data_IF_228080564272
#
_entry.id   IF_228080564272
#
_cell.length_a   1.000
_cell.length_b   1.000
_cell.length_c   1.000
_cell.angle_alpha   90.00
_cell.angle_beta   90.00
_cell.angle_gamma   90.00
#
_symmetry.space_group_name_H-M   'P 1'
#
loop_
_entity.id
_entity.type
_entity.pdbx_description
1 polymer ?
#
# COMPACT_ATOMS: atom_id res chain seq x y z
N UNK A 1 22.59 -13.91 2.00
CA UNK A 1 20.84 -13.76 1.59
C UNK A 1 20.70 -13.00 2.96
N UNK A 2 20.14 -11.51 3.31
CA UNK A 2 19.94 -11.09 4.87
C UNK A 2 18.40 -11.54 5.00
N UNK A 3 18.39 -11.81 6.07
CA UNK A 3 16.51 -12.04 6.79
C UNK A 3 15.94 -11.16 6.93
N UNK A 4 14.82 -11.33 6.79
CA UNK A 4 13.04 -10.31 7.33
C UNK A 4 13.20 -10.18 8.58
N UNK A 5 14.23 -10.43 9.20
CA UNK A 5 14.47 -10.06 10.71
C UNK A 5 15.55 -10.98 11.40
N UNK A 6 16.27 -10.09 12.33
CA UNK A 6 17.20 -10.60 12.40
C UNK A 6 17.62 -11.93 13.83
N UNK A 7 16.33 -12.38 14.30
CA UNK A 7 16.30 -13.43 15.01
C UNK A 7 15.70 -14.69 14.33
N UNK A 8 15.63 -14.31 12.64
CA UNK A 8 14.92 -15.39 11.74
C UNK A 8 15.83 -16.29 11.40
N UNK A 9 16.54 -17.47 11.71
CA UNK A 9 17.41 -18.16 10.61
C UNK A 9 17.21 -17.99 9.07
N UNK A 10 17.95 -18.24 8.15
CA UNK A 10 18.22 -18.24 6.78
C UNK A 10 16.96 -19.71 6.18
N UNK A 11 17.24 -21.01 7.29
CA UNK A 11 16.59 -21.91 6.76
C UNK A 11 14.86 -21.84 7.15
N UNK A 12 14.74 -21.26 7.99
CA UNK A 12 12.99 -20.93 8.25
C UNK A 12 12.95 -20.02 7.76
N UNK A 13 13.49 -18.97 7.33
CA UNK A 13 13.02 -17.82 6.38
C UNK A 13 12.64 -18.69 4.86
N UNK A 14 13.22 -19.68 4.60
CA UNK A 14 13.76 -20.39 3.43
C UNK A 14 12.06 -21.52 3.26
N UNK A 15 11.46 -21.84 4.54
CA UNK A 15 10.17 -22.38 4.54
C UNK A 15 9.17 -21.53 4.09
N UNK A 16 9.39 -20.10 5.37
CA UNK A 16 8.13 -19.29 4.65
C UNK A 16 8.27 -19.01 3.98
N UNK A 17 8.99 -18.45 3.17
CA UNK A 17 8.94 -18.13 1.27
C UNK A 17 8.09 -19.78 0.47
N UNK A 18 9.04 -20.51 1.18
CA UNK A 18 8.03 -21.82 -0.30
C UNK A 18 6.50 -21.84 0.76
N UNK A 19 6.11 -21.40 1.57
CA UNK A 19 4.54 -21.46 2.24
C UNK A 19 4.09 -20.15 1.23
N UNK A 20 4.74 -18.60 1.95
CA UNK A 20 3.87 -17.99 1.33
C UNK A 20 3.85 -17.98 -0.53
N UNK A 21 4.08 -18.35 -1.40
CA UNK A 21 4.78 -19.08 -3.26
C UNK A 21 3.60 -20.10 -2.95
N UNK A 22 2.86 -20.67 -2.06
CA UNK A 22 1.84 -21.19 -2.32
C UNK A 22 0.43 -20.62 -2.05
N UNK A 23 0.13 -19.11 -1.41
CA UNK A 23 -0.67 -18.53 -1.61
C UNK A 23 -1.20 -17.73 -2.75
N UNK A 24 -2.72 -18.00 -2.81
CA UNK A 24 -3.11 -16.89 -3.75
C UNK A 24 -3.13 -15.34 -3.75
N UNK A 25 -3.29 -14.79 -3.96
CA UNK A 25 -2.98 -13.34 -4.03
C UNK A 25 -4.00 -12.36 -3.54
N UNK A 26 -5.45 -13.22 -3.63
CA UNK A 26 -6.92 -13.21 -2.53
C UNK A 26 -6.37 -13.72 -1.24
N UNK A 27 -5.18 -14.67 -0.99
CA UNK A 27 -5.27 -14.99 0.74
C UNK A 27 -3.95 -14.42 0.98
N UNK A 28 -2.99 -13.90 0.11
CA UNK A 28 -2.21 -12.37 0.68
C UNK A 28 -3.09 -11.09 0.62
N UNK A 29 -4.03 -10.60 -0.02
CA UNK A 29 -4.64 -9.83 0.47
C UNK A 29 -5.76 -10.00 2.02
N UNK A 30 -6.09 -11.08 2.04
CA UNK A 30 -6.60 -11.13 3.38
C UNK A 30 -6.19 -11.38 4.61
N UNK A 31 -4.88 -11.74 4.41
CA UNK A 31 -3.74 -11.67 5.20
C UNK A 31 -3.71 -9.89 5.81
N UNK A 32 -3.12 -9.20 4.81
CA UNK A 32 -2.90 -7.70 4.97
C UNK A 32 -4.27 -7.12 5.69
N UNK A 33 -5.51 -7.37 5.30
CA UNK A 33 -6.70 -6.83 5.90
C UNK A 33 -6.63 -7.67 7.57
N UNK A 34 -6.39 -8.60 7.64
CA UNK A 34 -6.82 -9.39 9.10
C UNK A 34 -5.78 -8.54 10.05
N UNK A 35 -4.37 -7.92 9.38
CA UNK A 35 -3.56 -8.08 10.44
C UNK A 35 -3.77 -6.33 10.44
N UNK A 36 -3.74 -5.66 9.28
CA UNK A 36 -4.21 -4.02 9.49
C UNK A 36 -5.21 -4.17 10.61
N UNK A 37 -6.15 -4.62 10.32
CA UNK A 37 -7.62 -4.58 11.40
C UNK A 37 -6.88 -4.59 12.69
N UNK A 38 -6.03 -6.03 13.18
CA UNK A 38 -6.03 -6.22 14.02
C UNK A 38 -4.97 -5.35 15.01
N UNK A 39 -3.72 -4.92 14.34
CA UNK A 39 -2.67 -3.64 14.94
C UNK A 39 -3.50 -2.49 15.18
N UNK A 40 -4.14 -2.27 13.97
CA UNK A 40 -5.00 -0.49 14.13
C UNK A 40 -6.15 -0.98 15.23
N UNK A 41 -6.79 -1.74 15.40
CA UNK A 41 -7.35 -1.99 16.56
C UNK A 41 -6.99 -2.17 17.72
N UNK A 42 -6.06 -2.73 17.83
CA UNK A 42 -4.96 -2.65 19.17
C UNK A 42 -4.48 -1.56 19.60
N UNK A 43 -4.15 -0.47 18.75
CA UNK A 43 -3.53 0.84 18.66
C UNK A 43 -5.05 2.04 19.02
N UNK A 44 -6.06 2.07 18.57
CA UNK A 44 -7.18 2.47 19.12
C UNK A 44 -7.28 2.01 20.45
N UNK A 45 -7.12 0.64 20.98
CA UNK A 45 -7.43 0.04 22.02
C UNK A 45 -6.32 0.39 23.15
N UNK A 46 -5.14 0.53 22.75
CA UNK A 46 -3.79 1.28 23.72
C UNK A 46 -4.39 2.80 24.27
N UNK A 47 -4.24 3.23 23.18
CA UNK A 47 -5.15 5.00 23.34
C UNK A 47 -5.92 4.87 24.47
N UNK A 48 -6.98 4.07 25.11
CA UNK A 48 -7.90 3.76 26.18
C UNK A 48 -7.82 3.55 27.48
N UNK A 49 -6.37 2.88 27.36
CA UNK A 49 -6.15 2.69 28.17
C UNK A 49 -5.47 3.82 29.56
N UNK A 50 -5.26 4.84 29.08
CA UNK A 50 -5.18 6.09 30.21
C UNK A 50 -6.12 7.09 30.36
N UNK A 51 -7.61 6.53 30.03
CA UNK A 51 -8.51 7.10 30.50
C UNK A 51 -10.13 6.70 30.23
N UNK A 52 -10.65 5.84 31.53
CA UNK A 52 -11.49 5.13 31.53
C UNK A 52 -13.05 6.26 31.09
N UNK A 53 -12.83 7.07 30.73
CA UNK A 53 -13.91 8.59 30.19
C UNK A 53 -13.67 8.93 29.12
N UNK A 54 -13.29 8.58 28.37
CA UNK A 54 -12.87 8.81 26.96
C UNK A 54 -14.19 8.50 25.74
N UNK A 55 -14.69 9.88 25.35
CA UNK A 55 -16.00 9.35 24.28
C UNK A 55 -15.22 8.07 23.16
N UNK A 56 -16.26 7.44 22.17
CA UNK A 56 -15.60 7.09 21.17
C UNK A 56 -15.03 8.27 19.75
N UNK A 57 -15.96 9.05 19.84
CA UNK A 57 -15.55 10.19 18.98
C UNK A 57 -13.64 10.95 19.44
N UNK A 58 -13.88 11.28 20.64
CA UNK A 58 -12.42 12.11 20.88
C UNK A 58 -11.23 10.54 20.82
N UNK A 59 -11.56 9.36 20.96
CA UNK A 59 -10.82 8.50 20.56
C UNK A 59 -10.27 8.23 19.44
N UNK A 60 -11.27 8.13 18.19
CA UNK A 60 -10.72 8.46 16.87
C UNK A 60 -10.23 9.53 16.36
N UNK A 61 -10.38 11.03 16.67
CA UNK A 61 -9.74 11.96 16.55
C UNK A 61 -8.31 11.93 17.07
N UNK A 62 -8.39 11.33 17.96
CA UNK A 62 -6.69 10.96 19.37
C UNK A 62 -5.83 10.38 17.83
N UNK A 63 -6.81 8.92 17.52
CA UNK A 63 -5.61 8.16 16.59
C UNK A 63 -5.60 8.68 15.24
N UNK A 64 -6.54 9.50 14.40
CA UNK A 64 -6.23 10.16 13.29
C UNK A 64 -4.74 11.85 13.50
N UNK A 65 -5.18 12.05 14.86
CA UNK A 65 -3.76 13.00 14.88
C UNK A 65 -2.71 12.33 14.87
N UNK A 66 -2.54 11.48 16.01
CA UNK A 66 -1.44 10.39 16.20
C UNK A 66 -1.63 9.71 15.23
N UNK A 67 -1.90 9.03 14.04
CA UNK A 67 -1.78 8.31 12.45
C UNK A 67 -1.33 9.37 11.62
N UNK A 68 -2.25 10.47 11.34
CA UNK A 68 -2.85 10.99 9.67
C UNK A 68 -2.39 12.76 10.49
N UNK A 69 -1.89 13.11 11.29
CA UNK A 69 -1.54 14.36 11.70
C UNK A 69 -2.73 15.18 12.04
N UNK A 70 -2.82 16.37 12.97
CA UNK A 70 -3.40 17.01 13.53
C UNK A 70 -4.44 18.25 12.28
N UNK A 71 -4.33 18.23 11.05
CA UNK A 71 -5.09 18.78 10.25
C UNK A 71 -6.17 18.16 10.27
N UNK A 72 -6.23 16.32 9.61
CA UNK A 72 -6.83 15.69 8.99
C UNK A 72 -7.40 15.56 10.49
N UNK A 73 -7.23 15.38 11.42
CA UNK A 73 -7.69 15.32 12.93
C UNK A 73 -9.28 16.52 13.07
N UNK A 74 -8.57 17.48 12.43
CA UNK A 74 -9.66 18.65 13.10
C UNK A 74 -10.59 18.80 11.90
N UNK A 75 -10.56 18.35 10.45
CA UNK A 75 -11.71 18.33 9.25
C UNK A 75 -12.01 16.53 9.94
N UNK A 76 -11.74 15.95 10.01
CA UNK A 76 -12.40 14.42 11.10
C UNK A 76 -13.51 14.82 12.70
N UNK A 77 -12.79 15.21 13.32
CA UNK A 77 -13.72 15.72 14.53
C UNK A 77 -15.24 16.29 14.01
N UNK A 78 -14.88 17.92 13.28
CA UNK A 78 -15.61 18.63 12.28
C UNK A 78 -16.71 18.04 11.91
N UNK A 79 -16.53 16.93 11.19
CA UNK A 79 -17.20 16.48 10.10
C UNK A 79 -18.29 15.22 11.08
N UNK A 80 -17.58 14.69 12.13
CA UNK A 80 -18.47 13.70 12.92
C UNK A 80 -19.52 14.16 13.89
N UNK A 81 -18.93 15.31 14.58
CA UNK A 81 -19.63 16.04 15.11
C UNK A 81 -21.01 16.41 14.46
N UNK A 82 -21.38 16.79 12.91
CA UNK A 82 -22.21 17.01 11.98
C UNK A 82 -22.95 15.37 11.80
N UNK A 83 -22.71 14.18 12.67
CA UNK A 83 -23.02 13.10 12.21
C UNK A 83 -23.81 12.23 12.93
N UNK A 84 -24.65 12.66 14.19
CA UNK A 84 -25.08 12.14 15.20
C UNK A 84 -25.78 10.58 15.30
N UNK A 85 -25.27 9.99 14.27
CA UNK A 85 -25.56 8.44 14.33
C UNK A 85 -24.36 7.64 13.63
N UNK A 86 -22.71 8.70 13.73
CA UNK A 86 -21.79 8.43 13.13
C UNK A 86 -20.97 7.29 14.63
N UNK A 87 -21.05 6.00 14.33
CA UNK A 87 -20.11 4.68 14.97
C UNK A 87 -18.77 4.58 14.34
N UNK A 88 -17.66 4.24 15.31
CA UNK A 88 -16.54 4.17 14.80
C UNK A 88 -16.57 2.08 14.34
N UNK A 89 -16.07 1.87 13.25
CA UNK A 89 -16.10 0.41 12.86
C UNK A 89 -15.17 0.08 13.50
N UNK A 90 -14.86 -1.05 12.84
CA UNK A 90 -13.08 -2.28 12.90
C UNK A 90 -12.33 -1.41 11.71
N UNK A 91 -11.15 -0.99 12.03
CA UNK A 91 -10.75 -0.71 10.48
C UNK A 91 -10.47 -2.45 9.29
N UNK A 92 -10.80 -1.84 8.34
CA UNK A 92 -11.14 -2.63 7.33
C UNK A 92 -10.56 -2.32 6.10
N UNK A 93 -9.39 -2.67 5.37
CA UNK A 93 -8.88 -2.21 4.00
C UNK A 93 -9.75 -2.01 2.97
N UNK A 94 -10.51 -3.33 3.02
CA UNK A 94 -11.45 -3.72 1.23
C UNK A 94 -12.51 -2.82 2.06
N UNK A 95 -13.56 -2.36 3.31
CA UNK A 95 -14.37 -1.73 3.04
C UNK A 95 -14.21 -0.24 2.49
N UNK A 96 -12.97 -0.51 3.08
CA UNK A 96 -12.10 1.57 2.87
C UNK A 96 -12.12 1.55 1.28
N UNK A 97 -11.68 0.54 0.53
CA UNK A 97 -11.04 0.71 -0.70
C UNK A 97 -12.16 0.51 -1.95
N UNK A 98 -13.27 -0.09 -1.62
CA UNK A 98 -14.52 -0.81 -2.77
C UNK A 98 -15.53 0.71 -2.93
N UNK A 99 -15.58 1.97 -1.98
CA UNK A 99 -16.10 2.98 -2.54
C UNK A 99 -15.17 4.18 -3.70
N UNK A 100 -14.40 4.12 -3.46
CA UNK A 100 -12.95 4.06 -4.61
C UNK A 100 -13.24 3.63 -5.79
N UNK A 101 -12.87 2.08 -5.78
CA UNK A 101 -13.26 1.38 -7.05
C UNK A 101 -14.66 1.39 -7.60
N UNK A 102 -15.32 1.74 -7.46
CA UNK A 102 -16.68 1.78 -7.60
C UNK A 102 -17.02 3.08 -8.57
N UNK A 103 -16.37 4.21 -8.01
CA UNK A 103 -16.51 5.54 -8.73
C UNK A 103 -15.76 5.83 -9.76
N UNK A 104 -14.05 5.12 -9.08
CA UNK A 104 -13.09 5.05 -11.04
C UNK A 104 -13.88 4.26 -11.69
N UNK A 105 -14.42 3.02 -11.33
CA UNK A 105 -15.32 2.47 -12.56
C UNK A 105 -16.54 3.42 -12.92
N UNK A 106 -17.05 3.53 -12.41
CA UNK A 106 -18.23 4.70 -13.02
C UNK A 106 -17.75 5.94 -13.48
N UNK A 107 -16.53 6.72 -13.61
CA UNK A 107 -15.69 7.92 -14.36
C UNK A 107 -15.32 7.08 -15.08
N UNK A 108 -15.01 5.46 -15.49
CA UNK A 108 -13.69 4.89 -16.35
C UNK A 108 -12.69 5.48 -16.24
N UNK A 109 -12.16 5.76 -14.90
CA UNK A 109 -10.31 6.37 -14.86
C UNK A 109 -10.14 4.60 -14.53
N UNK A 110 -8.90 4.12 -15.17
CA UNK A 110 -8.47 2.96 -13.79
C UNK A 110 -7.80 3.35 -12.75
N UNK A 111 -7.95 2.39 -11.72
CA UNK A 111 -7.62 2.93 -10.63
C UNK A 111 -6.60 1.42 -10.12
N UNK A 112 -5.43 1.58 -9.92
CA UNK A 112 -4.19 0.75 -9.93
C UNK A 112 -3.45 0.64 -8.47
N UNK A 113 -3.97 -0.58 -7.99
CA UNK A 113 -3.25 -0.71 -6.66
C UNK A 113 -1.60 -0.97 -6.24
N UNK A 114 -0.75 0.34 -5.87
CA UNK A 114 0.09 0.02 -5.28
C UNK A 114 0.31 0.34 -3.66
N UNK A 115 1.61 0.66 -3.37
CA UNK A 115 2.52 0.79 -2.17
C UNK A 115 2.26 -0.71 -1.31
N UNK A 116 2.17 -0.02 0.10
CA UNK A 116 2.39 -1.41 0.68
C UNK A 116 1.17 -1.83 1.16
N UNK A 117 -0.05 -1.98 0.70
CA UNK A 117 -1.02 -3.12 0.19
C UNK A 117 -0.32 -3.90 -1.02
N UNK A 118 -0.14 -3.28 -2.31
CA UNK A 118 0.21 -4.34 -3.84
C UNK A 118 1.40 -4.97 -3.08
N UNK A 119 2.66 -4.22 -3.00
CA UNK A 119 3.66 -4.86 -2.76
C UNK A 119 3.40 -6.10 -1.50
N UNK A 120 3.15 -6.13 -0.40
CA UNK A 120 2.21 -7.23 0.29
C UNK A 120 1.85 -8.43 0.02
N UNK A 121 1.09 -8.11 -1.26
CA UNK A 121 0.82 -9.26 -2.11
C UNK A 121 1.72 -10.00 -2.78
N UNK A 122 2.73 -9.77 -3.01
CA UNK A 122 4.42 -10.29 -4.24
C UNK A 122 4.83 -10.84 -2.67
N UNK A 123 5.15 -10.12 -1.77
CA UNK A 123 6.38 -10.19 -0.58
C UNK A 123 5.84 -11.30 0.52
N UNK A 124 6.51 -10.43 1.58
CA UNK A 124 5.71 -10.72 3.17
C UNK A 124 4.68 -9.54 3.52
N UNK A 125 3.47 -10.29 4.11
CA UNK A 125 2.40 -9.77 4.54
C UNK A 125 2.42 -8.99 5.22
N UNK A 126 2.19 -7.53 5.70
CA UNK A 126 1.90 -6.69 6.81
C UNK A 126 1.07 -6.30 6.75
N UNK A 127 0.72 -5.69 8.07
CA UNK A 127 -0.53 -4.05 8.37
C UNK A 127 0.10 -3.37 7.27
N UNK A 128 -0.80 -2.70 6.79
CA UNK A 128 -1.06 -1.14 5.67
C UNK A 128 -1.80 -0.24 6.91
N UNK A 129 -0.89 1.08 6.88
CA UNK A 129 -1.42 1.91 7.35
C UNK A 129 -2.15 2.88 6.77
N UNK A 130 -1.65 2.81 5.53
CA UNK A 130 -3.09 3.55 3.84
C UNK A 130 -2.96 2.63 3.15
N UNK A 131 -3.75 2.89 2.09
CA UNK A 131 -3.88 2.29 0.88
C UNK A 131 -3.79 3.00 0.23
N UNK A 132 -2.30 3.39 -1.42
CA UNK A 132 -2.31 3.83 -2.39
C UNK A 132 -2.54 3.21 -3.57
N UNK A 133 -3.26 4.19 -3.93
CA UNK A 133 -4.28 4.44 -5.52
C UNK A 133 -3.51 5.36 -6.48
N UNK A 134 -3.16 4.66 -7.62
CA UNK A 134 -2.82 5.24 -8.92
C UNK A 134 -3.74 5.39 -9.48
N UNK A 135 -4.34 6.73 -9.62
CA UNK A 135 -5.32 7.09 -10.82
C UNK A 135 -5.08 8.41 -10.86
N UNK A 136 -5.84 8.43 -12.28
CA UNK A 136 -5.27 9.72 -13.28
C UNK A 136 -7.31 10.84 -13.05
N UNK A 137 -7.72 11.02 -11.70
CA UNK A 137 -8.95 11.59 -11.79
C UNK A 137 -8.26 13.40 -12.22
N UNK A 138 -9.12 13.77 -12.92
CA UNK A 138 -9.49 15.96 -13.88
C UNK A 138 -9.89 16.26 -12.64
N UNK A 139 -10.27 17.28 -12.68
CA UNK A 139 -11.24 18.26 -12.26
C UNK A 139 -12.37 18.33 -12.73
N UNK A 140 -12.84 18.05 -14.19
CA UNK A 140 -13.99 17.47 -14.31
C UNK A 140 -14.84 16.28 -13.57
N UNK A 141 -13.93 15.61 -13.11
CA UNK A 141 -14.22 14.41 -11.87
C UNK A 141 -14.67 14.77 -10.34
N UNK A 142 -14.19 16.26 -10.06
CA UNK A 142 -14.67 17.04 -8.81
C UNK A 142 -15.88 16.68 -8.15
N UNK A 143 -17.19 17.00 -9.01
CA UNK A 143 -18.53 17.26 -8.82
C UNK A 143 -19.32 15.32 -8.52
N UNK A 144 -18.18 14.44 -9.09
CA UNK A 144 -18.84 13.21 -8.61
C UNK A 144 -18.43 12.16 -8.03
N UNK A 145 -17.09 12.65 -7.77
CA UNK A 145 -15.76 12.48 -6.42
C UNK A 145 -17.14 12.70 -5.42
N UNK A 146 -16.96 14.40 -5.04
CA UNK A 146 -17.93 14.67 -4.07
C UNK A 146 -19.00 13.91 -3.49
N UNK A 147 -19.97 13.72 -4.74
CA UNK A 147 -21.29 12.93 -4.56
C UNK A 147 -20.83 11.44 -3.77
N UNK A 148 -20.10 10.72 -4.83
CA UNK A 148 -19.70 9.30 -4.42
C UNK A 148 -18.98 9.12 -2.97
N UNK A 149 -18.14 9.94 -3.13
CA UNK A 149 -17.11 9.83 -1.58
C UNK A 149 -18.07 10.60 -0.26
N UNK A 150 -18.43 12.21 -0.59
CA UNK A 150 -18.76 12.30 0.96
C UNK A 150 -19.22 11.98 2.00
N UNK A 151 -20.62 10.64 2.09
CA UNK A 151 -20.74 10.37 3.02
C UNK A 151 -19.62 9.13 3.74
N UNK A 152 -18.85 8.46 3.11
CA UNK A 152 -17.90 7.32 3.32
C UNK A 152 -16.74 8.12 3.65
N UNK A 153 -15.88 9.47 3.34
CA UNK A 153 -14.86 9.79 3.73
C UNK A 153 -15.20 11.49 4.12
N UNK A 154 -13.54 11.45 4.68
CA UNK A 154 -13.62 12.92 4.99
C UNK A 154 -12.59 13.30 4.05
N UNK A 155 -12.87 14.27 3.57
CA UNK A 155 -11.67 15.22 2.68
C UNK A 155 -12.27 16.29 2.55
N UNK A 156 -11.14 17.39 2.48
CA UNK A 156 -10.88 19.04 2.01
C UNK A 156 -11.45 19.04 0.71
N UNK A 157 -12.80 19.72 0.29
CA UNK A 157 -13.38 19.64 -1.32
C UNK A 157 -12.64 21.02 -1.64
N UNK A 158 -11.77 21.76 -1.06
CA UNK A 158 -10.71 23.04 -1.84
C UNK A 158 -9.74 22.12 -2.31
N UNK A 159 -8.79 21.56 -1.67
CA UNK A 159 -7.91 20.76 -1.37
C UNK A 159 -7.68 19.84 -2.19
N UNK A 160 -8.78 19.02 -2.45
CA UNK A 160 -9.25 18.04 -3.92
C UNK A 160 -9.04 18.79 -4.92
N UNK A 161 -9.88 19.75 -4.91
CA UNK A 161 -10.13 20.52 -6.23
C UNK A 161 -8.37 20.87 -7.11
N UNK A 162 -8.01 21.69 -6.01
CA UNK A 162 -6.50 22.47 -5.90
C UNK A 162 -5.15 21.17 -6.32
N UNK A 163 -5.54 19.60 -5.98
CA UNK A 163 -4.80 18.35 -5.75
C UNK A 163 -5.20 18.06 -7.21
N UNK A 164 -6.32 17.84 -7.96
CA UNK A 164 -6.57 17.85 -9.51
C UNK A 164 -6.12 18.63 -10.30
N UNK A 165 -6.15 20.23 -10.00
CA UNK A 165 -5.74 20.91 -10.94
C UNK A 165 -4.37 21.09 -11.47
N UNK A 166 -3.72 20.75 -10.21
CA UNK A 166 -2.16 20.76 -10.17
C UNK A 166 -1.23 19.07 -10.32
N UNK A 167 -2.56 18.27 -10.87
CA UNK A 167 -1.98 16.92 -10.43
C UNK A 167 -1.12 16.52 -9.16
N UNK A 168 -1.46 17.04 -8.22
CA UNK A 168 -0.88 16.15 -6.93
C UNK A 168 -1.59 15.52 -6.45
N UNK A 169 -1.18 14.62 -5.80
CA UNK A 169 -2.04 13.59 -4.62
C UNK A 169 -2.20 13.92 -4.09
N UNK A 170 -3.64 13.51 -3.41
CA UNK A 170 -4.48 14.01 -2.11
C UNK A 170 -5.14 12.60 -1.57
N UNK A 171 -5.45 13.07 -0.33
CA UNK A 171 -5.73 11.67 0.81
C UNK A 171 -7.08 11.85 0.99
N UNK A 172 -7.93 10.55 1.48
CA UNK A 172 -9.09 10.69 1.11
C UNK A 172 -9.20 9.96 3.22
N UNK A 173 -9.72 10.37 3.80
CA UNK A 173 -9.60 9.19 5.08
C UNK A 173 -11.13 8.63 5.32
N UNK A 174 -11.39 6.96 5.41
CA UNK A 174 -12.96 6.59 5.59
C UNK A 174 -13.63 7.13 7.09
N UNK A 175 -14.37 7.41 6.74
CA UNK A 175 -14.99 8.09 8.12
C UNK A 175 -15.35 7.28 8.84
N UNK A 176 -15.53 6.21 9.33
CA UNK A 176 -15.52 4.97 10.49
C UNK A 176 -14.71 3.86 10.61
N UNK A 177 -13.96 3.58 9.76
CA UNK A 177 -12.85 2.61 9.10
C UNK A 177 -11.12 2.84 10.06
N UNK A 178 -11.33 4.35 10.00
CA UNK A 178 -10.40 4.68 9.65
C UNK A 178 -8.90 4.65 9.20
N UNK A 179 -9.07 4.48 7.79
CA UNK A 179 -8.19 3.70 7.02
C UNK A 179 -7.97 5.01 6.29
N UNK A 180 -6.89 5.74 5.63
CA UNK A 180 -6.50 6.63 4.93
C UNK A 180 -6.64 6.45 3.32
N UNK A 181 -6.96 6.66 2.39
CA UNK A 181 -6.54 6.07 0.59
C UNK A 181 -6.00 7.47 0.11
N UNK A 182 -4.81 7.31 0.02
CA UNK A 182 -3.95 8.03 -1.31
C UNK A 182 -4.47 7.62 -2.45
N UNK A 183 -4.66 8.94 -3.59
CA UNK A 183 -4.78 8.82 -4.32
C UNK A 183 -3.26 9.70 -5.16
N UNK A 184 -2.59 8.92 -6.00
CA UNK A 184 -2.16 9.63 -6.71
C UNK A 184 -1.85 9.80 -8.37
N UNK A 185 -1.75 11.30 -8.67
CA UNK A 185 -2.02 10.65 -10.31
C UNK A 185 -0.92 10.72 -10.46
N UNK A 186 -1.23 9.53 -11.97
CA UNK A 186 -0.07 9.49 -13.01
C UNK A 186 0.74 10.40 -14.18
N UNK A 187 1.81 11.17 -13.77
CA UNK A 187 2.26 12.32 -14.12
C UNK A 187 3.51 11.71 -14.92
N UNK A 188 3.86 10.87 -14.87
CA UNK A 188 5.42 10.41 -15.14
C UNK A 188 5.66 9.40 -15.92
N UNK A 189 6.54 9.39 -16.86
CA UNK A 189 6.84 8.37 -17.92
C UNK A 189 6.52 6.67 -17.50
N UNK A 190 7.50 6.66 -16.40
CA UNK A 190 7.50 5.65 -15.27
C UNK A 190 6.16 5.02 -14.69
N UNK A 191 5.16 6.18 -14.27
CA UNK A 191 3.73 5.47 -14.25
C UNK A 191 2.60 5.03 -15.06
N UNK A 192 2.85 5.90 -16.21
CA UNK A 192 2.39 5.32 -17.05
C UNK A 192 2.64 4.03 -17.70
N UNK A 193 3.88 3.64 -17.65
CA UNK A 193 4.39 2.12 -17.83
C UNK A 193 3.84 1.04 -16.54
N UNK A 194 3.58 1.37 -15.37
CA UNK A 194 2.96 0.93 -14.31
C UNK A 194 1.52 0.22 -15.07
N UNK A 195 1.16 1.40 -15.52
CA UNK A 195 -0.50 0.95 -15.85
C UNK A 195 -0.58 -0.16 -17.22
N UNK A 196 0.72 -0.02 -17.91
CA UNK A 196 0.85 -1.18 -19.54
C UNK A 196 1.19 -1.90 -18.33
N UNK A 197 1.71 -2.26 -17.40
CA UNK A 197 2.32 -3.76 -16.92
C UNK A 197 1.53 -4.59 -16.33
N UNK A 198 0.51 -3.76 -15.53
CA UNK A 198 -0.65 -3.73 -14.38
C UNK A 198 -0.78 -5.27 -14.40
N UNK A 199 -1.09 -5.71 -13.60
CA UNK A 199 -1.82 -7.59 -13.08
C UNK A 199 -3.03 -7.03 -12.80
N UNK A 200 -3.89 -8.03 -13.64
CA UNK A 200 -5.63 -8.43 -12.89
C UNK A 200 -5.56 -9.63 -11.75
N UNK A 201 -5.56 -9.21 -10.60
CA UNK A 201 -5.67 -10.06 -9.42
C UNK A 201 -7.33 -10.25 -8.64
N UNK A 202 -7.39 -11.30 -8.51
CA UNK A 202 -8.50 -11.84 -8.07
C UNK A 202 -8.15 -11.78 -5.83
N UNK A 203 -8.60 -10.39 -5.60
CA UNK A 203 -8.67 -10.17 -4.60
C UNK A 203 -9.34 -10.19 -3.75
N UNK A 204 -10.69 -9.61 -3.80
CA UNK A 204 -12.03 -9.58 -3.47
C UNK A 204 -13.04 -10.16 -3.70
N UNK A 205 -13.35 -11.61 -3.00
CA UNK A 205 -14.58 -12.89 -3.27
C UNK A 205 -15.49 -11.90 -3.78
N UNK A 206 -16.21 -12.34 -5.13
CA UNK A 206 -17.54 -11.99 -5.47
C UNK A 206 -17.29 -10.60 -6.04
N UNK A 207 -15.98 -10.00 -6.23
CA UNK A 207 -15.61 -9.02 -6.96
C UNK A 207 -15.51 -9.05 -8.25
N UNK A 208 -15.27 -8.39 -8.94
CA UNK A 208 -14.39 -8.05 -10.46
C UNK A 208 -12.95 -7.99 -9.84
N UNK A 209 -11.87 -8.91 -10.68
CA UNK A 209 -10.72 -8.60 -10.75
C UNK A 209 -10.22 -7.24 -10.21
N UNK A 210 -8.93 -7.01 -9.45
CA UNK A 210 -8.18 -5.52 -9.21
C UNK A 210 -7.51 -5.22 -9.89
N UNK A 211 -7.06 -4.14 -10.41
CA UNK A 211 -5.21 -3.70 -11.23
C UNK A 211 -4.88 -3.70 -10.28
N UNK A 212 -3.17 -4.63 -10.37
CA UNK A 212 -2.30 -4.31 -9.08
C UNK A 212 -1.09 -4.13 -9.74
N UNK A 213 -0.29 -3.38 -9.39
CA UNK A 213 1.01 -3.18 -10.16
C UNK A 213 1.68 -4.18 -9.87
N UNK A 214 2.62 -4.52 -10.96
CA UNK A 214 3.58 -5.66 -11.31
C UNK A 214 4.24 -6.17 -9.84
N UNK A 215 4.80 -7.00 -9.66
CA UNK A 215 6.21 -7.29 -8.71
C UNK A 215 7.31 -6.32 -8.88
N UNK A 216 7.86 -6.27 -10.21
CA UNK A 216 8.77 -5.42 -10.41
C UNK A 216 8.48 -3.97 -10.37
N UNK A 217 7.20 -3.94 -10.53
CA UNK A 217 7.46 -2.49 -10.67
C UNK A 217 7.03 -2.01 -9.15
N UNK A 218 6.53 -2.80 -8.24
CA UNK A 218 6.67 -2.67 -6.69
C UNK A 218 8.01 -2.21 -6.28
N UNK A 219 8.72 -3.22 -6.67
CA UNK A 219 10.07 -3.53 -6.34
C UNK A 219 11.16 -1.98 -6.92
N UNK A 220 10.63 -1.39 -8.15
CA UNK A 220 10.86 -0.16 -8.37
C UNK A 220 10.57 1.00 -7.60
N UNK A 221 9.50 0.99 -7.46
CA UNK A 221 8.52 2.72 -6.56
C UNK A 221 9.06 2.25 -5.17
N UNK A 222 9.41 0.92 -4.42
CA UNK A 222 9.70 0.97 -3.23
C UNK A 222 11.12 1.18 -3.16
N UNK A 223 12.21 1.19 -4.42
CA UNK A 223 13.68 1.20 -4.24
C UNK A 223 13.89 3.03 -4.49
N UNK A 224 12.60 3.39 -5.15
CA UNK A 224 13.06 5.24 -5.87
C UNK A 224 12.45 5.51 -3.99
N UNK A 225 11.39 5.40 -3.27
CA UNK A 225 11.02 5.97 -2.01
C UNK A 225 12.11 5.82 -1.39
N UNK A 226 12.77 4.39 -1.36
CA UNK A 226 14.11 4.32 -0.28
C UNK A 226 14.97 5.18 -0.38
N UNK A 227 15.26 5.75 -1.80
CA UNK A 227 16.11 6.35 -1.71
C UNK A 227 15.88 8.10 -1.54
N UNK A 228 14.69 8.13 -1.82
CA UNK A 228 14.04 9.67 -1.37
C UNK A 228 13.95 9.62 0.38
N UNK A 229 14.05 8.61 1.02
CA UNK A 229 14.03 8.70 2.27
C UNK A 229 15.70 8.73 2.63
N UNK A 230 16.58 8.89 2.36
CA UNK A 230 17.96 8.70 2.31
C UNK A 230 18.52 7.80 2.81
N UNK A 231 18.11 6.68 2.23
CA UNK A 231 18.28 4.85 2.59
C UNK A 231 18.44 4.38 4.10
N UNK A 232 17.51 5.03 4.97
CA UNK A 232 17.29 4.77 6.08
C UNK A 232 16.03 4.35 6.48
N UNK A 233 15.61 3.93 5.60
CA UNK A 233 13.94 2.86 5.59
C UNK A 233 13.83 1.56 5.96
N UNK A 234 14.25 0.62 7.14
CA UNK A 234 14.64 -0.51 7.17
C UNK A 234 13.18 -1.43 6.84
N UNK A 235 12.11 -1.05 7.18
CA UNK A 235 11.03 -1.69 7.19
C UNK A 235 10.82 -1.43 5.28
N UNK A 236 10.86 -0.44 4.33
CA UNK A 236 11.15 -0.30 3.20
C UNK A 236 11.80 -1.17 2.35
N UNK A 237 13.22 -1.53 2.69
CA UNK A 237 13.87 -2.59 2.49
C UNK A 237 14.11 -3.56 2.70
N UNK A 238 13.14 -4.12 4.00
CA UNK A 238 12.61 -5.62 4.07
C UNK A 238 11.67 -5.85 3.12
N UNK A 239 10.49 -4.92 3.08
CA UNK A 239 9.49 -4.87 1.81
C UNK A 239 9.56 -5.24 0.25
N UNK A 240 11.10 -4.10 -0.29
CA UNK A 240 12.02 -4.49 -1.21
C UNK A 240 12.25 -6.22 -1.03
N UNK A 241 12.98 -6.36 -0.14
CA UNK A 241 13.69 -7.86 -0.01
C UNK A 241 12.93 -9.22 -0.04
N UNK A 242 11.25 -8.62 0.18
CA UNK A 242 10.14 -9.48 0.77
C UNK A 242 9.64 -9.84 -0.34
N UNK A 243 9.62 -8.81 -1.62
CA UNK A 243 9.31 -8.94 -2.92
C UNK A 243 9.97 -10.01 -3.38
N UNK A 244 11.19 -9.66 -3.56
CA UNK A 244 12.67 -10.18 -4.62
C UNK A 244 12.23 -11.65 -4.33
N UNK A 245 12.39 -12.21 -2.66
CA UNK A 245 12.69 -13.32 -2.18
C UNK A 245 11.68 -14.29 -2.52
N UNK A 246 10.18 -13.83 -2.38
CA UNK A 246 9.51 -14.61 -3.03
C UNK A 246 8.83 -14.49 -4.41
N UNK A 247 9.09 -13.80 -5.06
CA UNK A 247 8.92 -13.69 -6.69
C UNK A 247 9.89 -14.16 -7.20
N UNK A 248 11.30 -14.27 -6.83
CA UNK A 248 12.43 -14.71 -7.78
C UNK A 248 12.75 -15.54 -8.35
N UNK A 249 11.69 -16.27 -8.89
CA UNK A 249 11.79 -17.26 -9.82
C UNK A 249 10.74 -16.93 -10.64
N UNK A 250 10.33 -16.19 -10.87
CA UNK A 250 8.89 -15.37 -11.55
C UNK A 250 9.70 -13.80 -12.63
N UNK A 251 10.23 -13.39 -11.64
CA UNK A 251 11.02 -11.80 -12.17
C UNK A 251 11.78 -11.66 -13.40
N UNK A 252 11.21 -10.61 -13.95
CA UNK A 252 11.75 -10.44 -15.04
C UNK A 252 12.84 -9.22 -14.51
N UNK A 253 14.21 -9.84 -14.61
CA UNK A 253 15.13 -9.27 -13.69
C UNK A 253 15.93 -8.26 -15.20
N UNK A 254 15.45 -8.81 -16.33
CA UNK A 254 15.95 -8.02 -17.60
C UNK A 254 15.29 -6.61 -17.63
N UNK A 255 13.75 -6.37 -17.06
CA UNK A 255 12.65 -5.36 -17.40
C UNK A 255 13.86 -4.40 -16.16
N UNK A 256 13.46 -5.04 -14.75
CA UNK A 256 14.54 -4.03 -13.71
C UNK A 256 15.28 -3.85 -13.61
N UNK A 257 15.90 -4.25 -14.23
CA UNK A 257 17.74 -3.60 -14.47
C UNK A 257 17.70 -1.89 -15.71
N UNK A 258 16.78 -2.59 -16.94
CA UNK A 258 16.61 -1.17 -17.88
C UNK A 258 15.81 -0.61 -17.23
N UNK A 259 14.79 -0.93 -16.32
CA UNK A 259 13.82 0.37 -15.57
C UNK A 259 14.67 1.12 -14.71
N UNK A 260 15.48 0.40 -13.53
CA UNK A 260 16.27 1.19 -12.25
C UNK A 260 16.93 1.89 -13.08
N UNK A 261 18.20 1.65 -14.16
CA UNK A 261 18.90 2.32 -14.98
C UNK A 261 18.21 3.99 -15.24
N UNK A 262 17.11 3.63 -15.84
CA UNK A 262 16.06 5.22 -16.10
C UNK A 262 15.39 5.91 -15.53
N UNK A 263 15.32 5.04 -14.26
CA UNK A 263 15.13 5.70 -12.44
C UNK A 263 16.13 5.85 -11.69
N UNK A 264 17.52 5.75 -11.87
CA UNK A 264 18.78 6.10 -11.20
C UNK A 264 18.79 5.45 -9.73
N UNK A 265 18.05 4.02 -9.66
CA UNK A 265 18.38 3.21 -8.47
C UNK A 265 18.91 2.00 -8.94
N UNK A 266 19.62 1.76 -9.91
CA UNK A 266 20.57 0.66 -10.48
C UNK A 266 21.60 -0.28 -9.21
N UNK A 267 22.22 0.79 -8.69
CA UNK A 267 23.07 0.48 -8.06
C UNK A 267 22.09 0.12 -6.01
N UNK A 268 21.07 0.51 -5.94
CA UNK A 268 20.35 0.29 -4.84
C UNK A 268 19.45 -1.67 -5.08
N UNK A 269 18.69 -1.35 -6.65
CA UNK A 269 18.61 -2.75 -7.11
C UNK A 269 19.87 -3.93 -7.41
N UNK A 270 20.85 -3.66 -7.33
CA UNK A 270 22.08 -4.87 -7.45
C UNK A 270 21.91 -5.20 -5.83
N UNK A 271 22.54 -3.71 -5.18
CA UNK A 271 22.56 -4.62 -3.60
C UNK A 271 21.16 -4.61 -3.03
N UNK A 272 20.06 -5.25 -3.40
CA UNK A 272 18.68 -5.87 -2.86
C UNK A 272 18.70 -7.23 -3.44
N UNK A 273 19.02 -7.29 -4.69
CA UNK A 273 19.16 -8.72 -5.51
C UNK A 273 20.20 -9.48 -4.69
N UNK A 274 21.47 -8.86 -4.06
CA UNK A 274 22.33 -9.34 -3.11
C UNK A 274 22.02 -10.09 -1.16
N UNK A 275 21.37 -8.89 -1.11
CA UNK A 275 20.90 -9.58 0.02
C UNK A 275 19.53 -10.05 -0.07
N UNK A 276 18.66 -10.39 -0.73
CA UNK A 276 17.59 -11.37 -1.37
C UNK A 276 18.09 -13.11 -1.28
N UNK A 277 19.91 -12.83 -2.30
CA UNK A 277 20.13 -13.97 -2.54
C UNK A 277 19.80 -14.26 -3.57
N UNK A 278 19.94 -13.43 -4.45
CA UNK A 278 19.27 -13.98 -6.10
C UNK A 278 20.54 -13.69 -6.91
N UNK A 279 21.35 -12.87 -6.57
CA UNK A 279 23.30 -12.76 -7.05
C UNK A 279 23.76 -12.91 -5.65
N UNK A 280 25.39 -13.41 -5.99
CA UNK A 280 26.17 -13.20 -5.44
C UNK A 280 27.24 -11.96 -5.52
N UNK A 281 27.63 -11.88 -4.73
CA UNK A 281 28.76 -10.21 -4.73
C UNK A 281 29.38 -10.23 -6.05
N UNK A 282 29.91 -11.02 -6.84
CA UNK A 282 30.32 -11.19 -8.20
C UNK A 282 29.41 -10.11 -9.63
N UNK A 283 28.17 -10.75 -9.38
CA UNK A 283 27.04 -10.65 -9.45
C UNK A 283 26.47 -11.16 -11.03
N UNK A 284 27.07 -12.65 -10.48
CA UNK A 284 26.26 -13.90 -10.98
C UNK A 284 25.22 -13.90 -10.12
N UNK A 285 24.42 -14.89 -11.12
CA UNK A 285 23.51 -15.54 -10.48
C UNK A 285 24.02 -16.56 -9.35
N UNK A 286 23.05 -16.26 -8.32
CA UNK A 286 23.15 -17.80 -7.05
C UNK A 286 22.45 -18.69 -7.47
N UNK A 287 23.54 -19.93 -7.19
CA UNK A 287 23.15 -21.38 -7.43
C UNK A 287 22.03 -21.01 -6.39
N UNK A 288 20.41 -21.08 -7.24
CA UNK A 288 19.09 -21.26 -5.89
C UNK A 288 19.12 -23.18 -6.07
N UNK A 289 19.07 -23.44 -4.91
CA UNK A 289 19.10 -25.05 -4.79
C UNK A 289 17.53 -25.23 -5.16
N UNK A 290 17.80 -26.47 -5.91
CA UNK A 290 16.51 -26.99 -6.50
C UNK A 290 14.96 -26.98 -6.15
N UNK A 291 15.11 -27.09 -4.31
CA UNK A 291 13.49 -26.66 -4.12
C UNK A 291 13.44 -25.18 -3.69
N UNK A 292 13.67 -24.62 -4.69
CA UNK A 292 13.43 -22.93 -4.38
C UNK A 292 13.14 -22.45 -5.72
N UNK A 293 13.10 -23.25 -7.10
CA UNK A 293 12.93 -23.50 -8.20
C UNK A 293 11.50 -23.47 -8.81
#
# INVERSE_FOLDING_TARGET
>A
MRTQSIDTSPEFERIQIARIRTFSAEKMFKSVRSWTQSITSANLHSAYGSSDNMQERDLAASFVAREYGDYLARIFFTAIEKRPEWRLQPPDIQEALLPILDVAKYLNVPALLIGSVAGSIYGFPRSAQDVDILADFHTEHVTSLLEHLAHSYIFDPHVLTLALQHHTSFSLLHVSRLIKIDIIPHSTVFENALLERRQIQPLIEGREPLLVASAEDMTLLNLIQYQRQGNNADDRWNDILGILKVQAHILDLAYLDRQAQRVNVEGLLSQALIDAGIHNEDGSLSQMPASIR
#
